data_IF_182347446954
#
_entry.id   IF_182347446954
#
_cell.length_a   1.000
_cell.length_b   1.000
_cell.length_c   1.000
_cell.angle_alpha   90.00
_cell.angle_beta   90.00
_cell.angle_gamma   90.00
#
_symmetry.space_group_name_H-M   'P 1'
#
loop_
_entity.id
_entity.type
_entity.pdbx_description
1 polymer ?
#
# COMPACT_ATOMS: atom_id res chain seq x y z
N UNK A 1 -10.31 39.32 -83.96
CA UNK A 1 -11.08 39.95 -82.66
C UNK A 1 -9.31 40.64 -81.84
N UNK A 2 -9.81 41.69 -81.70
CA UNK A 2 -8.52 42.65 -81.91
C UNK A 2 -8.01 42.78 -80.60
N UNK A 3 -6.13 43.17 -80.34
CA UNK A 3 -5.83 43.38 -79.18
C UNK A 3 -6.45 44.58 -78.41
N UNK A 4 -6.02 44.97 -77.12
CA UNK A 4 -6.25 45.76 -76.28
C UNK A 4 -5.22 46.50 -76.45
N UNK A 5 -4.95 47.77 -76.66
CA UNK A 5 -3.76 48.76 -76.46
C UNK A 5 -4.38 49.72 -75.24
N UNK A 6 -2.91 48.94 -74.39
CA UNK A 6 -3.29 50.41 -72.98
C UNK A 6 -1.90 51.46 -73.57
N UNK A 7 -2.82 52.71 -73.47
CA UNK A 7 -1.70 53.65 -72.75
C UNK A 7 -1.00 54.17 -72.28
N UNK A 8 0.33 54.42 -73.03
CA UNK A 8 1.48 54.62 -72.20
C UNK A 8 1.38 55.89 -71.11
N UNK A 9 2.37 56.09 -70.81
CA UNK A 9 1.87 57.52 -70.10
C UNK A 9 2.68 58.83 -70.50
N UNK A 10 1.87 59.78 -70.12
CA UNK A 10 2.00 61.34 -70.71
C UNK A 10 3.14 62.13 -70.22
N UNK A 11 4.36 61.92 -70.79
CA UNK A 11 5.45 62.48 -70.60
C UNK A 11 5.06 64.18 -70.93
N UNK A 12 4.69 65.01 -69.63
CA UNK A 12 5.50 66.25 -69.84
C UNK A 12 6.51 67.21 -69.37
N UNK A 13 7.07 67.70 -70.23
CA UNK A 13 8.21 68.62 -70.23
C UNK A 13 8.23 69.73 -68.94
N UNK A 14 9.43 69.21 -68.31
CA UNK A 14 9.93 70.20 -67.20
C UNK A 14 10.02 69.58 -66.11
N UNK A 15 10.46 68.76 -65.50
CA UNK A 15 10.29 68.55 -64.09
C UNK A 15 11.53 67.42 -64.09
N UNK A 16 12.60 67.88 -63.35
CA UNK A 16 14.01 67.20 -62.92
C UNK A 16 13.28 66.00 -61.99
N UNK A 17 13.36 64.75 -61.91
CA UNK A 17 13.65 63.87 -61.16
C UNK A 17 14.54 63.41 -60.62
N UNK A 18 14.71 63.52 -58.99
CA UNK A 18 15.94 62.74 -58.76
C UNK A 18 15.74 61.63 -58.70
N UNK A 19 17.06 61.02 -59.53
CA UNK A 19 17.71 59.28 -59.81
C UNK A 19 17.42 59.16 -58.51
N UNK A 20 16.40 58.08 -57.98
CA UNK A 20 16.90 56.95 -57.12
C UNK A 20 17.50 56.04 -57.82
N UNK A 21 18.92 55.78 -56.71
CA UNK A 21 19.65 54.49 -56.73
C UNK A 21 18.48 53.67 -56.26
N UNK A 22 18.30 52.11 -57.26
CA UNK A 22 17.20 51.24 -56.47
C UNK A 22 18.95 50.39 -56.43
N UNK A 23 19.14 49.94 -55.02
CA UNK A 23 19.75 48.69 -54.90
C UNK A 23 18.89 47.48 -55.01
N UNK A 24 19.11 46.87 -56.27
CA UNK A 24 18.71 45.43 -55.92
C UNK A 24 19.13 44.64 -54.89
N UNK A 25 18.48 44.74 -53.91
CA UNK A 25 18.43 43.49 -52.77
C UNK A 25 18.49 42.16 -53.68
N UNK A 26 19.13 41.84 -54.02
CA UNK A 26 19.45 40.16 -54.38
C UNK A 26 19.25 39.23 -52.75
N UNK A 27 18.07 38.87 -53.03
CA UNK A 27 17.86 37.65 -51.78
C UNK A 27 18.43 36.94 -51.28
N UNK A 28 19.56 36.68 -50.18
CA UNK A 28 20.92 35.89 -50.10
C UNK A 28 19.83 34.64 -50.13
N UNK A 29 20.08 33.48 -50.66
CA UNK A 29 20.11 32.26 -50.59
C UNK A 29 19.51 31.98 -48.82
N UNK A 30 18.75 31.36 -48.94
CA UNK A 30 18.60 30.73 -47.77
C UNK A 30 19.15 29.20 -48.13
N UNK A 31 20.61 29.35 -46.80
CA UNK A 31 21.44 28.10 -46.52
C UNK A 31 20.14 26.86 -46.29
N UNK A 32 19.84 25.69 -46.86
CA UNK A 32 18.84 24.72 -46.20
C UNK A 32 19.71 24.39 -45.26
N UNK A 33 19.42 24.66 -43.84
CA UNK A 33 19.90 23.96 -42.60
C UNK A 33 19.21 22.38 -42.75
N UNK A 34 20.22 21.29 -43.43
CA UNK A 34 20.05 20.62 -42.90
C UNK A 34 19.48 19.93 -41.45
N UNK A 35 18.41 19.31 -41.61
CA UNK A 35 17.59 18.93 -40.13
C UNK A 35 19.02 18.43 -39.32
N UNK A 36 19.27 18.28 -38.06
CA UNK A 36 19.84 17.79 -37.36
C UNK A 36 19.69 16.45 -37.34
N UNK A 37 20.56 15.33 -37.73
CA UNK A 37 21.09 13.74 -37.84
C UNK A 37 20.59 13.55 -37.02
N UNK A 38 19.19 12.61 -36.80
CA UNK A 38 18.50 11.94 -35.63
C UNK A 38 19.57 11.22 -35.26
N UNK A 39 20.04 11.20 -34.02
CA UNK A 39 21.03 9.80 -33.68
C UNK A 39 20.79 8.71 -34.01
N UNK A 40 21.38 7.87 -35.09
CA UNK A 40 20.98 6.33 -35.45
C UNK A 40 21.05 6.03 -33.78
N UNK A 41 19.81 5.06 -33.45
CA UNK A 41 20.03 4.00 -32.81
C UNK A 41 21.34 2.88 -32.51
N UNK A 42 21.72 3.31 -32.14
CA UNK A 42 23.69 2.35 -31.45
C UNK A 42 22.58 1.23 -31.60
N UNK A 43 22.67 -0.15 -32.39
CA UNK A 43 22.26 -1.31 -31.63
C UNK A 43 23.35 -1.58 -30.82
N UNK A 44 22.43 -1.83 -29.81
CA UNK A 44 23.26 -2.37 -28.49
C UNK A 44 23.63 -3.68 -28.24
N UNK A 45 25.10 -3.75 -27.90
CA UNK A 45 25.98 -4.88 -27.87
C UNK A 45 25.10 -5.61 -26.97
N UNK A 46 24.99 -7.44 -26.98
CA UNK A 46 25.00 -8.27 -26.23
C UNK A 46 25.24 -8.20 -24.65
N UNK A 47 26.20 -7.62 -24.98
CA UNK A 47 27.40 -7.38 -23.39
C UNK A 47 26.23 -5.64 -22.87
N UNK A 48 26.23 -4.86 -23.56
CA UNK A 48 25.44 -3.51 -23.31
C UNK A 48 24.21 -4.41 -22.62
N UNK A 49 23.06 -4.96 -23.25
CA UNK A 49 21.43 -5.69 -23.05
C UNK A 49 21.86 -6.53 -21.77
N UNK A 50 22.78 -7.40 -21.62
CA UNK A 50 22.96 -8.09 -20.36
C UNK A 50 23.46 -7.21 -19.13
N UNK A 51 24.13 -6.36 -19.35
CA UNK A 51 24.78 -4.73 -18.20
C UNK A 51 23.07 -4.26 -17.94
N UNK A 52 22.97 -3.56 -19.03
CA UNK A 52 21.17 -3.08 -18.18
C UNK A 52 20.02 -4.33 -17.91
N UNK A 53 20.24 -5.33 -18.03
CA UNK A 53 19.34 -6.59 -17.38
C UNK A 53 19.99 -6.60 -16.14
N UNK A 54 21.24 -6.75 -15.88
CA UNK A 54 21.60 -6.96 -14.25
C UNK A 54 21.12 -5.66 -13.67
N UNK A 55 21.54 -4.78 -13.88
CA UNK A 55 20.98 -3.24 -13.35
C UNK A 55 19.52 -3.12 -12.90
N UNK A 56 19.26 -3.58 -13.53
CA UNK A 56 17.58 -3.38 -13.86
C UNK A 56 17.26 -4.58 -12.53
N UNK A 57 17.82 -6.13 -12.59
CA UNK A 57 17.60 -7.10 -11.86
C UNK A 57 18.46 -6.88 -10.30
N UNK A 58 19.23 -6.66 -10.23
CA UNK A 58 20.16 -5.65 -8.77
C UNK A 58 18.68 -4.45 -8.28
N UNK A 59 18.58 -3.51 -8.96
CA UNK A 59 18.03 -2.54 -8.82
C UNK A 59 16.39 -2.96 -8.30
N UNK A 60 15.95 -4.13 -8.70
CA UNK A 60 14.57 -4.78 -8.31
C UNK A 60 14.83 -5.33 -7.37
N UNK A 61 15.74 -6.26 -7.28
CA UNK A 61 15.75 -7.01 -5.73
C UNK A 61 16.22 -6.06 -4.68
N UNK A 62 16.97 -4.76 -5.08
CA UNK A 62 16.71 -4.22 -3.56
C UNK A 62 15.77 -3.81 -3.29
N UNK A 63 14.98 -3.70 -4.18
CA UNK A 63 13.58 -3.03 -3.81
C UNK A 63 12.95 -3.86 -3.15
N UNK A 64 12.94 -4.61 -3.42
CA UNK A 64 11.89 -5.97 -3.39
C UNK A 64 12.41 -6.62 -1.55
N UNK A 65 13.41 -6.54 -1.44
CA UNK A 65 14.57 -7.44 -0.09
C UNK A 65 14.26 -5.87 0.66
N UNK A 66 14.52 -4.77 0.61
CA UNK A 66 14.67 -4.01 1.37
C UNK A 66 12.93 -2.88 1.85
N UNK A 67 12.32 -2.57 0.62
CA UNK A 67 11.58 -1.42 0.99
C UNK A 67 10.38 -2.53 0.54
N UNK A 68 10.00 -3.48 -0.15
CA UNK A 68 8.48 -3.99 0.34
C UNK A 68 8.62 -5.40 0.14
N UNK A 69 7.78 -5.85 1.07
CA UNK A 69 7.37 -7.60 1.67
C UNK A 69 6.31 -8.27 1.00
N UNK A 70 6.36 -9.01 0.48
CA UNK A 70 5.11 -9.97 0.28
C UNK A 70 4.61 -11.02 1.47
N UNK A 71 3.36 -11.19 1.71
CA UNK A 71 2.96 -11.78 2.24
C UNK A 71 1.45 -12.21 2.08
N UNK A 72 1.37 -13.64 2.36
CA UNK A 72 -0.05 -14.30 2.09
C UNK A 72 -1.03 -13.88 3.66
N UNK A 73 -2.03 -13.70 3.43
CA UNK A 73 -3.17 -13.69 4.51
C UNK A 73 -3.75 -14.95 4.81
N UNK A 74 -3.73 -15.96 6.25
CA UNK A 74 -3.66 -17.24 5.89
C UNK A 74 -4.70 -17.58 6.93
N UNK A 75 -5.65 -16.23 7.52
CA UNK A 75 -6.99 -16.36 8.68
C UNK A 75 -7.72 -15.27 7.87
N UNK A 76 -8.91 -15.50 8.50
CA UNK A 76 -10.44 -14.44 8.55
C UNK A 76 -10.20 -13.63 9.29
N UNK A 77 -9.35 -13.37 10.17
CA UNK A 77 -9.43 -12.13 11.57
C UNK A 77 -9.94 -10.80 10.59
N UNK A 78 -9.56 -10.25 9.15
CA UNK A 78 -9.55 -9.23 9.03
C UNK A 78 -10.78 -9.28 7.55
N UNK A 79 -11.02 -10.03 7.56
CA UNK A 79 -12.79 -10.42 6.83
C UNK A 79 -13.08 -9.35 6.77
N UNK A 80 -13.99 -8.29 6.13
CA UNK A 80 -13.45 -8.35 4.94
C UNK A 80 -12.66 -7.39 3.84
N UNK A 81 -12.13 -7.01 4.47
CA UNK A 81 -10.46 -6.19 4.08
C UNK A 81 -9.87 -7.14 3.71
N UNK A 82 -9.20 -7.75 4.07
CA UNK A 82 -8.34 -8.77 3.60
C UNK A 82 -8.88 -10.13 3.78
N UNK A 83 -8.88 -10.92 2.27
CA UNK A 83 -9.30 -12.59 2.72
C UNK A 83 -8.19 -13.42 2.66
N UNK A 84 -8.94 -14.88 3.31
CA UNK A 84 -7.86 -16.18 3.17
C UNK A 84 -7.44 -16.35 1.74
N UNK A 85 -6.16 -16.26 1.43
CA UNK A 85 -5.73 -16.24 0.10
C UNK A 85 -5.38 -15.02 -0.70
N UNK A 86 -5.19 -13.77 0.19
CA UNK A 86 -4.86 -12.80 -0.65
C UNK A 86 -3.45 -12.58 -0.36
N UNK A 87 -2.94 -12.19 -1.16
CA UNK A 87 -1.24 -12.26 -1.77
C UNK A 87 -1.23 -10.45 -1.58
N UNK A 88 -0.21 -10.15 -0.47
CA UNK A 88 -0.33 -8.69 -0.14
C UNK A 88 0.83 -7.90 -0.69
N UNK A 89 1.28 -6.65 -0.78
CA UNK A 89 2.78 -6.16 -0.80
C UNK A 89 2.31 -4.96 0.37
N UNK A 90 3.20 -5.40 1.74
CA UNK A 90 3.72 -4.61 2.62
C UNK A 90 4.81 -3.87 2.76
N UNK A 91 4.45 -2.61 2.34
CA UNK A 91 5.69 -1.15 2.64
C UNK A 91 6.41 -0.87 4.00
N UNK A 92 7.22 -1.42 4.24
CA UNK A 92 8.43 -1.36 5.33
C UNK A 92 9.24 0.08 5.56
N UNK A 93 8.68 1.10 4.69
CA UNK A 93 9.35 2.27 4.45
C UNK A 93 8.74 3.70 4.89
N UNK A 94 7.74 3.68 4.91
CA UNK A 94 6.60 4.72 5.11
C UNK A 94 6.41 4.85 6.74
N UNK A 95 5.99 4.07 7.75
CA UNK A 95 6.26 3.74 8.76
C UNK A 95 7.46 3.47 9.26
N UNK A 96 8.23 2.99 9.02
CA UNK A 96 9.85 2.81 9.41
C UNK A 96 10.12 3.64 10.78
N UNK A 97 11.40 3.94 11.64
CA UNK A 97 11.32 4.86 12.43
C UNK A 97 12.46 5.64 11.65
N UNK A 98 12.18 7.02 11.22
CA UNK A 98 13.25 8.08 10.30
C UNK A 98 14.46 7.72 11.30
N UNK A 99 15.37 8.07 9.40
CA UNK A 99 16.42 7.55 9.50
C UNK A 99 17.03 9.04 9.16
N UNK A 100 18.18 9.26 9.95
CA UNK A 100 18.82 10.83 9.72
C UNK A 100 19.70 10.60 7.96
N UNK A 101 19.74 9.71 7.27
CA UNK A 101 20.74 9.75 6.20
C UNK A 101 19.51 9.74 4.98
N UNK A 102 18.31 9.46 5.28
CA UNK A 102 17.46 9.09 4.32
C UNK A 102 16.50 10.14 4.19
N UNK A 103 16.70 11.48 3.92
CA UNK A 103 15.92 12.61 4.14
C UNK A 103 15.03 12.88 2.58
N UNK A 104 15.12 11.95 1.55
CA UNK A 104 13.76 12.18 0.94
C UNK A 104 12.68 10.75 1.36
N UNK A 105 12.91 10.76 1.98
CA UNK A 105 12.00 9.31 2.74
C UNK A 105 10.64 9.97 3.16
N UNK A 106 9.39 9.83 2.80
CA UNK A 106 8.57 10.54 3.08
C UNK A 106 7.77 9.04 4.56
N UNK A 107 8.59 9.53 6.37
CA UNK A 107 7.96 8.98 6.98
C UNK A 107 6.50 9.34 7.54
N UNK A 108 5.92 8.69 7.96
CA UNK A 108 4.53 9.29 8.71
C UNK A 108 4.63 8.42 9.78
N UNK A 109 3.68 9.15 10.79
CA UNK A 109 3.36 8.46 12.17
C UNK A 109 2.29 7.23 12.08
N UNK A 110 1.99 5.88 12.95
CA UNK A 110 0.94 5.18 12.57
C UNK A 110 -0.29 5.59 13.51
N UNK A 111 -1.37 5.58 12.53
CA UNK A 111 -2.20 6.43 13.16
C UNK A 111 -3.62 5.49 13.22
N UNK A 112 -4.65 6.04 14.08
CA UNK A 112 -6.36 5.11 14.21
C UNK A 112 -6.50 5.00 12.83
N UNK A 113 -7.02 3.77 12.82
CA UNK A 113 -7.30 3.04 11.22
C UNK A 113 -6.56 2.62 10.45
N UNK A 114 -4.99 2.70 10.66
CA UNK A 114 -4.47 1.97 10.13
C UNK A 114 -4.31 0.32 10.08
N UNK A 115 -4.05 -0.20 8.92
CA UNK A 115 -3.76 -1.83 9.08
C UNK A 115 -2.13 -1.81 9.51
N UNK A 116 -1.85 -2.79 10.18
CA UNK A 116 -0.45 -3.41 10.11
C UNK A 116 0.00 -4.26 10.22
N UNK A 117 1.50 -4.54 9.34
CA UNK A 117 1.91 -5.86 9.81
C UNK A 117 2.93 -5.76 10.80
N UNK A 118 2.92 -7.03 11.75
CA UNK A 118 3.67 -6.55 12.57
C UNK A 118 3.90 -8.32 13.32
N UNK A 119 4.84 -8.74 13.93
CA UNK A 119 5.62 -9.82 14.85
C UNK A 119 4.94 -9.92 15.95
N UNK A 120 3.75 -10.90 16.13
CA UNK A 120 2.96 -11.24 17.56
C UNK A 120 4.09 -10.74 18.50
N UNK A 121 3.22 -10.44 19.52
CA UNK A 121 3.70 -10.36 20.87
C UNK A 121 3.79 -11.37 21.50
N UNK A 122 3.50 -12.18 21.62
CA UNK A 122 2.80 -13.62 21.85
C UNK A 122 3.46 -14.96 21.58
N UNK A 123 3.84 -14.48 20.36
CA UNK A 123 4.29 -16.05 19.44
C UNK A 123 5.50 -15.49 18.78
N UNK A 124 6.68 -15.75 19.09
CA UNK A 124 8.06 -15.83 18.55
C UNK A 124 8.14 -15.87 17.15
N UNK A 125 8.76 -15.00 16.28
CA UNK A 125 8.63 -15.37 14.19
C UNK A 125 7.15 -15.33 13.73
N UNK A 126 6.04 -15.29 14.31
CA UNK A 126 4.76 -15.09 14.05
C UNK A 126 4.24 -13.81 13.54
N UNK A 127 4.09 -13.52 11.87
CA UNK A 127 3.57 -11.83 11.41
C UNK A 127 2.29 -12.14 11.53
N UNK A 128 1.50 -10.82 12.43
CA UNK A 128 0.06 -11.00 12.61
C UNK A 128 -0.39 -9.77 11.68
N UNK A 129 -1.52 -10.05 11.36
CA UNK A 129 -1.85 -8.10 10.73
C UNK A 129 -3.38 -7.71 11.28
N UNK A 130 -3.76 -6.74 11.98
CA UNK A 130 -4.90 -6.35 12.78
C UNK A 130 -4.53 -4.38 12.30
N UNK A 131 -6.08 -4.47 12.38
CA UNK A 131 -6.29 -2.61 12.05
C UNK A 131 -6.21 -1.83 13.98
N UNK A 132 -5.26 -0.79 13.31
CA UNK A 132 -4.89 0.19 15.34
C UNK A 132 -5.75 1.26 15.49
N UNK A 133 -6.73 0.52 16.13
CA UNK A 133 -7.69 1.14 16.89
C UNK A 133 -7.18 2.06 17.85
N UNK A 134 -6.28 1.76 19.18
CA UNK A 134 -6.11 3.02 19.58
C UNK A 134 -4.15 3.03 19.54
N UNK A 135 -3.72 4.57 19.66
CA UNK A 135 -2.51 4.76 19.40
C UNK A 135 -2.41 5.37 20.88
N UNK A 136 -0.93 5.67 20.88
CA UNK A 136 -0.18 6.54 21.90
C UNK A 136 -1.05 7.17 22.98
N UNK A 137 -1.95 6.82 24.41
CA UNK A 137 -2.42 7.82 25.50
C UNK A 137 -3.80 7.85 24.93
N UNK A 138 -4.60 6.96 23.68
CA UNK A 138 -5.88 6.50 23.92
C UNK A 138 -6.36 5.79 24.90
N UNK A 139 -7.27 6.49 25.18
CA UNK A 139 -8.38 5.65 26.03
C UNK A 139 -9.01 4.25 25.36
N UNK A 140 -9.59 2.92 25.70
CA UNK A 140 -10.15 2.01 24.55
C UNK A 140 -10.87 1.38 26.02
N UNK A 141 -11.99 1.26 25.64
CA UNK A 141 -12.84 -0.13 25.84
C UNK A 141 -14.27 -0.58 24.37
N UNK A 142 -15.03 -1.58 25.04
CA UNK A 142 -15.65 -2.37 24.33
C UNK A 142 -16.82 -1.95 25.54
N UNK A 143 -18.15 -1.84 24.62
CA UNK A 143 -19.29 -1.97 25.30
C UNK A 143 -20.48 -3.13 24.24
N UNK A 144 -20.59 -3.78 24.66
CA UNK A 144 -21.53 -4.64 23.83
C UNK A 144 -21.07 -4.81 22.15
N UNK A 145 -19.87 -4.98 21.93
CA UNK A 145 -19.31 -4.72 21.09
C UNK A 145 -19.09 -4.21 19.74
N UNK A 146 -19.46 -2.80 20.68
CA UNK A 146 -18.56 -1.25 20.50
C UNK A 146 -17.92 -1.15 20.87
N UNK A 147 -16.83 -0.59 20.18
CA UNK A 147 -15.65 0.48 20.83
C UNK A 147 -15.74 1.74 20.75
N UNK A 148 -15.44 2.46 21.86
CA UNK A 148 -15.30 3.69 22.01
C UNK A 148 -13.97 3.75 22.67
N UNK A 149 -13.25 4.98 21.77
CA UNK A 149 -11.86 5.30 21.88
C UNK A 149 -11.97 6.90 22.36
N UNK A 150 -11.33 7.15 23.25
CA UNK A 150 -11.76 8.36 24.13
C UNK A 150 -13.07 8.67 24.85
N UNK A 151 -13.62 8.32 24.98
CA UNK A 151 -14.91 8.12 25.60
C UNK A 151 -16.36 8.84 24.26
N UNK A 152 -15.65 8.29 22.99
CA UNK A 152 -17.04 8.59 21.84
C UNK A 152 -16.73 6.97 21.16
N UNK A 153 -17.74 6.36 20.66
CA UNK A 153 -18.43 5.54 19.82
C UNK A 153 -17.29 5.72 18.07
N UNK A 154 -17.34 4.50 18.34
CA UNK A 154 -16.39 4.24 16.57
C UNK A 154 -17.64 4.17 15.78
N UNK A 155 -17.18 4.76 14.71
CA UNK A 155 -17.99 4.50 13.49
C UNK A 155 -16.77 3.62 12.59
N UNK A 156 -17.20 2.38 12.46
CA UNK A 156 -16.29 1.11 11.95
C UNK A 156 -16.99 0.55 10.69
N UNK A 157 -16.97 0.69 9.86
CA UNK A 157 -18.11 0.40 8.34
C UNK A 157 -17.81 -1.06 7.70
N UNK A 158 -15.94 -1.13 8.64
CA UNK A 158 -15.51 -2.42 7.91
C UNK A 158 -15.63 -3.73 8.95
N UNK A 159 -16.31 -3.50 10.17
CA UNK A 159 -16.30 -4.39 11.11
C UNK A 159 -17.80 -5.04 10.95
N UNK A 160 -16.89 -6.46 10.53
CA UNK A 160 -17.78 -7.61 10.64
C UNK A 160 -17.96 -8.70 11.78
N UNK A 161 -19.23 -9.25 12.43
CA UNK A 161 -19.85 -10.37 13.53
C UNK A 161 -19.53 -11.46 13.06
N UNK A 162 -19.08 -12.25 11.99
CA UNK A 162 -18.99 -13.31 11.24
C UNK A 162 -19.88 -14.71 11.82
N UNK A 163 -19.59 -14.97 13.36
CA UNK A 163 -20.60 -15.58 14.16
C UNK A 163 -21.43 -15.32 14.93
N UNK A 164 -22.05 -13.82 15.17
CA UNK A 164 -23.09 -13.56 15.71
C UNK A 164 -23.55 -13.99 17.07
N UNK A 165 -22.92 -14.21 17.50
CA UNK A 165 -22.69 -14.91 19.08
C UNK A 165 -22.40 -13.91 20.10
N UNK A 166 -22.56 -13.54 21.02
CA UNK A 166 -22.07 -13.08 21.97
C UNK A 166 -21.14 -13.31 23.27
N UNK A 167 -20.22 -13.04 23.79
CA UNK A 167 -19.19 -13.45 23.91
C UNK A 167 -18.42 -12.19 24.94
N UNK A 168 -19.22 -12.50 26.36
CA UNK A 168 -18.86 -11.48 27.67
C UNK A 168 -17.99 -10.93 28.07
N UNK A 169 -16.21 -11.17 28.02
CA UNK A 169 -14.93 -10.66 27.65
C UNK A 169 -15.12 -9.95 26.41
N UNK A 170 -14.83 -10.35 24.89
CA UNK A 170 -14.70 -9.94 23.74
C UNK A 170 -15.61 -9.12 23.75
N UNK A 171 -16.69 -8.92 24.08
CA UNK A 171 -17.70 -7.76 23.70
C UNK A 171 -17.96 -6.51 25.21
N UNK A 172 -17.07 -7.00 26.17
CA UNK A 172 -16.96 -5.43 27.08
C UNK A 172 -15.86 -5.56 28.13
N UNK A 173 -14.67 -5.46 26.87
CA UNK A 173 -13.30 -5.38 27.42
C UNK A 173 -12.71 -4.13 27.68
N UNK A 174 -12.34 -3.77 28.59
CA UNK A 174 -11.80 -4.41 29.85
C UNK A 174 -13.13 -4.98 31.20
N UNK A 175 -13.87 -4.55 30.72
CA UNK A 175 -14.95 -4.26 32.16
C UNK A 175 -14.75 -5.90 32.39
N UNK A 176 -15.24 -7.17 31.45
CA UNK A 176 -15.07 -8.45 31.64
C UNK A 176 -13.79 -9.37 32.38
N UNK A 177 -13.71 -9.83 33.25
CA UNK A 177 -12.35 -10.50 33.70
C UNK A 177 -12.12 -11.66 33.17
N UNK A 178 -10.57 -11.64 32.60
CA UNK A 178 -10.03 -12.89 31.24
C UNK A 178 -10.22 -14.28 32.02
N UNK A 179 -10.67 -14.25 33.28
CA UNK A 179 -11.55 -15.90 33.57
C UNK A 179 -12.63 -16.44 33.38
N UNK A 180 -13.54 -14.97 32.39
CA UNK A 180 -14.79 -15.19 31.54
C UNK A 180 -14.50 -15.77 29.92
N UNK A 181 -13.18 -15.30 30.09
CA UNK A 181 -13.48 -15.58 28.05
C UNK A 181 -13.08 -16.88 27.78
N UNK A 182 -14.07 -17.29 26.51
CA UNK A 182 -13.98 -18.36 26.61
C UNK A 182 -12.88 -18.81 25.52
N UNK A 183 -12.11 -18.31 24.93
CA UNK A 183 -10.35 -18.11 24.25
C UNK A 183 -9.71 -17.89 24.88
N UNK A 184 -8.38 -18.69 25.04
CA UNK A 184 -7.01 -18.14 25.36
C UNK A 184 -6.55 -16.57 25.50
N UNK A 185 -6.15 -16.44 26.84
CA UNK A 185 -6.05 -15.10 27.13
C UNK A 185 -4.27 -15.28 27.65
N UNK A 186 -3.58 -14.13 27.27
CA UNK A 186 -1.72 -14.16 27.22
C UNK A 186 -1.44 -14.01 28.79
N UNK A 187 -0.64 -15.22 29.11
CA UNK A 187 -0.77 -15.53 30.76
C UNK A 187 -0.19 -13.91 31.29
N UNK A 188 0.64 -12.79 30.90
CA UNK A 188 0.62 -11.25 31.55
C UNK A 188 -0.53 -10.60 31.38
N UNK A 189 -1.25 -10.48 30.45
CA UNK A 189 -1.62 -9.56 29.99
C UNK A 189 -3.37 -9.49 30.90
N UNK A 190 -3.50 -10.23 31.61
CA UNK A 190 -4.49 -10.08 32.55
C UNK A 190 -4.04 -8.82 33.69
N UNK A 191 -2.82 -9.12 34.20
CA UNK A 191 -2.17 -8.19 35.25
C UNK A 191 -1.63 -7.04 34.64
N UNK A 192 -1.34 -6.95 33.49
CA UNK A 192 -1.04 -5.71 32.86
C UNK A 192 -2.39 -4.58 32.81
N UNK A 193 -3.00 -5.58 31.65
CA UNK A 193 -4.59 -4.78 31.78
C UNK A 193 -5.35 -4.03 33.30
N UNK A 194 -5.17 -4.76 34.17
CA UNK A 194 -5.47 -4.39 35.37
C UNK A 194 -4.60 -2.88 35.57
N UNK A 195 -3.65 -3.28 35.82
CA UNK A 195 -2.55 -1.87 35.74
C UNK A 195 -2.96 -0.69 34.54
N UNK A 196 -3.28 -0.91 33.60
CA UNK A 196 -3.29 0.22 32.61
C UNK A 196 -4.83 0.49 32.76
N UNK A 197 -5.92 -0.30 33.47
CA UNK A 197 -7.19 0.30 33.51
C UNK A 197 -7.49 1.35 34.19
N UNK A 198 -8.47 2.30 33.62
CA UNK A 198 -8.74 3.90 34.66
C UNK A 198 -10.18 3.64 34.32
N UNK A 199 -11.02 3.23 35.36
CA UNK A 199 -12.60 3.32 35.20
C UNK A 199 -12.67 2.24 34.61
N UNK A 200 -13.55 2.42 33.30
CA UNK A 200 -13.87 1.23 32.26
C UNK A 200 -12.97 1.58 30.90
N UNK A 201 -12.19 2.02 31.02
CA UNK A 201 -10.96 2.36 29.68
C UNK A 201 -9.59 1.45 30.18
N UNK A 202 -8.88 1.45 29.29
CA UNK A 202 -7.63 0.79 29.29
C UNK A 202 -6.89 2.00 28.78
N UNK A 203 -5.74 2.57 29.12
CA UNK A 203 -4.95 3.61 28.65
C UNK A 203 -3.65 2.95 27.51
N UNK A 204 -3.63 3.10 26.24
CA UNK A 204 -2.66 2.77 25.19
C UNK A 204 -0.98 3.47 25.83
N UNK A 205 0.33 2.87 25.95
CA UNK A 205 0.91 2.98 26.58
C UNK A 205 1.65 3.97 25.58
N UNK A 206 2.66 4.59 26.30
CA UNK A 206 4.07 5.50 25.10
C UNK A 206 4.55 3.91 24.10
N UNK A 207 5.31 4.57 22.86
CA UNK A 207 5.18 3.27 22.05
C UNK A 207 4.54 2.09 21.96
N UNK A 208 3.50 2.21 21.82
CA UNK A 208 2.35 0.84 21.81
C UNK A 208 1.23 1.27 21.20
N UNK A 209 0.57 0.30 20.36
CA UNK A 209 -0.58 0.32 19.97
C UNK A 209 -1.29 -0.76 20.15
N UNK A 210 -2.84 -0.46 20.20
CA UNK A 210 -3.85 -1.42 20.08
C UNK A 210 -4.54 -1.70 19.21
N UNK A 211 -4.65 -2.96 18.37
CA UNK A 211 -4.28 -3.58 17.29
C UNK A 211 -5.83 -4.64 17.46
N UNK A 212 -6.99 -4.58 16.82
CA UNK A 212 -7.68 -5.27 16.35
C UNK A 212 -8.83 -5.96 15.08
N UNK A 213 -8.87 -7.11 14.86
CA UNK A 213 -9.13 -7.84 13.65
C UNK A 213 -10.46 -7.09 13.26
N UNK A 214 -11.17 -6.55 11.97
CA UNK A 214 -12.14 -6.14 11.22
C UNK A 214 -13.27 -7.62 11.82
N UNK A 215 -13.11 -8.59 11.75
CA UNK A 215 -13.93 -9.71 12.10
C UNK A 215 -13.83 -10.01 13.44
N UNK A 216 -14.53 -9.66 13.90
CA UNK A 216 -14.21 -9.10 15.65
C UNK A 216 -14.69 -10.62 16.59
N UNK A 217 -15.45 -11.42 16.12
CA UNK A 217 -15.95 -12.69 16.81
C UNK A 217 -14.42 -13.57 16.32
N UNK A 218 -14.07 -13.77 15.25
CA UNK A 218 -12.83 -14.71 15.18
C UNK A 218 -11.44 -14.27 15.55
N UNK A 219 -11.64 -12.46 15.80
CA UNK A 219 -10.18 -12.30 15.60
C UNK A 219 -9.36 -12.56 17.28
N UNK A 220 -8.18 -13.12 17.03
CA UNK A 220 -7.31 -13.03 18.38
C UNK A 220 -6.21 -12.20 17.93
N UNK A 221 -6.50 -10.86 18.84
CA UNK A 221 -5.96 -9.26 19.11
C UNK A 221 -5.62 -8.32 20.11
N UNK A 222 -5.04 -7.56 20.42
CA UNK A 222 -5.10 -6.84 21.46
C UNK A 222 -6.06 -6.88 22.85
N UNK A 223 -7.18 -7.55 23.08
CA UNK A 223 -8.05 -7.94 23.82
C UNK A 223 -7.65 -9.10 24.29
N UNK A 224 -6.60 -9.71 23.58
CA UNK A 224 -6.46 -11.03 24.38
C UNK A 224 -5.25 -11.30 24.56
N UNK A 225 -3.64 -10.76 23.88
CA UNK A 225 -2.56 -10.76 24.16
C UNK A 225 -1.92 -9.19 24.23
N UNK A 226 -2.52 -8.38 24.33
CA UNK A 226 -2.43 -6.95 24.91
C UNK A 226 -2.08 -5.71 23.30
N UNK A 227 -0.85 -4.91 24.04
CA UNK A 227 -0.14 -4.45 23.39
C UNK A 227 0.67 -4.85 22.35
N UNK A 228 0.66 -4.13 20.83
CA UNK A 228 2.10 -3.93 20.34
C UNK A 228 2.87 -3.00 19.99
N UNK A 229 3.90 -3.91 20.58
CA UNK A 229 5.17 -2.47 20.71
C UNK A 229 5.37 -1.71 19.17
N UNK A 230 5.64 -0.84 19.32
CA UNK A 230 6.45 0.07 18.06
C UNK A 230 7.55 -0.66 17.00
N UNK A 231 8.54 -1.27 17.92
CA UNK A 231 9.52 -1.99 17.40
C UNK A 231 8.56 -3.19 16.75
N UNK A 232 7.74 -3.96 17.15
CA UNK A 232 7.33 -4.98 16.56
C UNK A 232 6.21 -4.91 15.04
N UNK A 233 6.31 -3.36 14.90
CA UNK A 233 5.86 -3.09 13.59
C UNK A 233 6.93 -3.20 12.22
N UNK A 234 6.44 -4.10 11.30
CA UNK A 234 7.05 -4.46 10.14
C UNK A 234 6.50 -3.12 9.13
N UNK A 235 5.45 -3.42 8.85
CA UNK A 235 5.00 -2.18 8.03
C UNK A 235 3.28 -2.37 7.71
N UNK A 236 2.79 -1.33 6.86
CA UNK A 236 1.40 -1.53 6.26
C UNK A 236 1.05 -2.07 4.65
N UNK A 237 0.11 -2.82 4.80
CA UNK A 237 -0.28 -3.62 3.30
C UNK A 237 -0.39 -2.26 2.34
N UNK A 238 -0.30 -2.27 1.18
CA UNK A 238 -0.62 -1.62 0.46
C UNK A 238 -1.48 -1.83 -0.81
N UNK A 239 -1.31 -3.02 -1.29
CA UNK A 239 -2.61 -3.23 -2.21
C UNK A 239 -2.48 -4.89 -2.59
N UNK A 240 -3.24 -5.40 -2.48
CA UNK A 240 -3.32 -7.34 -3.05
C UNK A 240 -2.68 -7.84 -4.59
N UNK A 241 -2.00 -7.89 -4.68
CA UNK A 241 -1.42 -8.24 -5.62
C UNK A 241 -1.87 -9.07 -6.45
N UNK A 242 -2.17 -10.32 -5.60
CA UNK A 242 -2.67 -11.96 -6.10
C UNK A 242 -3.73 -12.32 -4.87
N UNK A 243 -4.87 -12.83 -5.12
CA UNK A 243 -5.88 -13.40 -5.17
C UNK A 243 -6.09 -14.55 -5.16
N UNK A 244 -6.32 -15.44 -4.59
CA UNK A 244 -6.27 -17.10 -5.09
C UNK A 244 -7.52 -17.59 -3.60
N UNK A 245 -8.44 -18.47 -4.01
CA UNK A 245 -9.93 -19.04 -3.62
C UNK A 245 -8.95 -19.66 -2.53
N UNK A 246 -8.39 -19.91 -1.23
CA UNK A 246 -7.15 -20.43 -0.40
C UNK A 246 -8.81 -21.33 0.61
N UNK A 247 -8.36 -22.61 0.98
CA UNK A 247 -9.28 -23.15 2.12
C UNK A 247 -8.54 -22.84 3.29
N UNK A 248 -9.42 -22.35 3.95
CA UNK A 248 -8.89 -21.62 5.43
C UNK A 248 -8.03 -22.41 6.60
N UNK A 249 -8.01 -23.90 6.23
CA UNK A 249 -6.75 -24.70 6.63
C UNK A 249 -5.57 -25.30 6.07
N UNK A 250 -5.34 -24.51 4.76
CA UNK A 250 -4.38 -25.08 4.17
C UNK A 250 -2.99 -24.23 5.27
N UNK A 251 -3.42 -23.46 5.55
CA UNK A 251 -1.77 -23.30 6.84
C UNK A 251 -1.74 -23.81 7.73
N UNK A 252 -1.99 -24.85 7.96
CA UNK A 252 -2.25 -25.76 9.00
C UNK A 252 -1.63 -27.25 8.35
N UNK A 253 -1.51 -26.77 7.07
CA UNK A 253 -0.40 -28.04 6.21
C UNK A 253 0.79 -27.88 6.19
N UNK A 254 1.60 -28.43 6.96
CA UNK A 254 3.05 -27.98 6.56
C UNK A 254 3.28 -29.57 5.71
N UNK A 255 2.75 -30.52 5.69
CA UNK A 255 3.97 -31.52 4.70
C UNK A 255 4.11 -31.14 3.78
N UNK A 256 5.28 -31.84 3.10
CA UNK A 256 5.92 -31.44 1.72
C UNK A 256 4.88 -32.02 0.62
N UNK A 257 4.31 -33.08 0.92
CA UNK A 257 2.97 -33.60 -0.08
C UNK A 257 1.86 -32.37 -0.69
N UNK A 258 1.37 -32.43 1.27
CA UNK A 258 0.11 -31.28 0.78
C UNK A 258 1.02 -30.00 0.20
N UNK A 259 1.77 -29.48 0.51
CA UNK A 259 2.37 -28.07 -0.45
C UNK A 259 2.40 -27.95 -1.61
N UNK A 260 2.77 -29.64 -2.40
CA UNK A 260 2.97 -29.53 -3.63
C UNK A 260 2.14 -30.17 -4.07
N UNK A 261 1.01 -31.61 -3.73
CA UNK A 261 -1.02 -30.80 -4.26
C UNK A 261 -1.07 -29.84 -4.25
N UNK A 262 -0.92 -28.65 -3.46
CA UNK A 262 -1.55 -27.98 -3.54
C UNK A 262 -1.19 -26.70 -4.23
N UNK A 263 0.26 -26.78 -4.50
CA UNK A 263 0.66 -26.22 -6.05
C UNK A 263 0.04 -26.73 -7.38
N UNK A 264 0.09 -27.87 -7.50
CA UNK A 264 -0.95 -28.41 -8.62
C UNK A 264 -2.25 -28.09 -8.80
N UNK A 265 -3.18 -27.78 -7.30
CA UNK A 265 -4.08 -27.72 -7.52
C UNK A 265 -4.23 -26.14 -8.21
N UNK A 266 -3.03 -25.08 -7.59
CA UNK A 266 -3.07 -23.77 -7.67
C UNK A 266 -2.76 -23.66 -9.39
N UNK A 267 -2.29 -24.21 -10.13
CA UNK A 267 -1.94 -24.68 -11.59
C UNK A 267 -2.90 -24.77 -12.48
N UNK A 268 -3.62 -25.73 -11.77
CA UNK A 268 -4.54 -26.08 -12.65
C UNK A 268 -5.98 -25.33 -12.55
N UNK A 269 -5.80 -24.50 -11.37
CA UNK A 269 -7.38 -23.62 -11.01
C UNK A 269 -7.06 -22.68 -11.04
N UNK A 270 -5.50 -21.45 -11.78
CA UNK A 270 -5.59 -20.80 -12.02
C UNK A 270 -6.12 -19.67 -12.40
N UNK A 271 -6.91 -19.54 -13.22
CA UNK A 271 -7.71 -18.85 -13.80
C UNK A 271 -9.64 -19.05 -13.42
N UNK A 272 -9.88 -20.22 -12.90
CA UNK A 272 -10.64 -19.85 -12.22
C UNK A 272 -11.72 -20.16 -10.87
N UNK A 273 -9.96 -20.08 -10.11
CA UNK A 273 -10.05 -20.04 -8.48
C UNK A 273 -9.20 -18.26 -8.45
N UNK A 274 -8.97 -18.02 -9.03
CA UNK A 274 -7.93 -16.57 -9.06
C UNK A 274 -9.17 -15.37 -8.61
N UNK A 275 -9.34 -15.01 -7.72
CA UNK A 275 -10.39 -13.68 -7.71
C UNK A 275 -9.49 -12.20 -8.47
N UNK A 276 -9.67 -12.31 -9.37
CA UNK A 276 -9.26 -11.12 -10.52
C UNK A 276 -9.65 -9.92 -10.34
N UNK A 277 -10.99 -9.77 -9.28
CA UNK A 277 -11.67 -8.87 -8.96
C UNK A 277 -10.93 -7.84 -7.73
N UNK A 278 -10.16 -8.50 -7.19
CA UNK A 278 -9.25 -8.22 -5.88
C UNK A 278 -7.48 -7.81 -6.18
N UNK A 279 -7.71 -8.00 -7.36
CA UNK A 279 -6.33 -7.86 -7.79
C UNK A 279 -6.02 -6.20 -7.99
N UNK A 280 -4.97 -5.59 -7.10
CA UNK A 280 -4.48 -3.69 -6.95
C UNK A 280 -5.70 -3.31 -6.26
N UNK A 281 -6.23 -4.49 -5.71
CA UNK A 281 -7.19 -3.96 -4.75
C UNK A 281 -6.60 -3.10 -3.85
N UNK A 282 -6.76 -1.66 -2.99
CA UNK A 282 -5.87 -0.82 -1.77
C UNK A 282 -6.67 -1.60 -0.74
N UNK A 283 -5.36 -1.34 0.29
CA UNK A 283 -6.02 -1.78 1.52
C UNK A 283 -5.96 -0.51 2.66
N UNK A 284 -7.12 -0.20 2.89
CA UNK A 284 -7.67 1.13 3.71
C UNK A 284 -7.91 0.94 4.94
#
# INVERSE_FOLDING_TARGET
MGPDVSPGPLILPGLDYPTVKTDVLIPKEKKQTTPPDRPEKKKETPMEFLSSMAVVLVTGLFIITFNIQAFEIPSSSMETTLLIGDHVFVDRISIAPPSHWAGFEHYRTIQHGDIVVFLSPETPGLYVVKRVIGIPGDKIHLRDGVVYRNGQPLQEPYVIHSQGNYDPYRDNFPAVPASESAVHVASGWPVMAGVMKEGDDITVPPDSYFGMGDNRDVSYDSRYWGFIPRENIIGRPLFVYWSFNTPSDQWQKTDMSDRIQFLGHVALHFFDQTRWSRMFHLVR
#
